data_IF_346852220325
#
_entry.id   IF_346852220325
#
_cell.length_a   1.000
_cell.length_b   1.000
_cell.length_c   1.000
_cell.angle_alpha   90.00
_cell.angle_beta   90.00
_cell.angle_gamma   90.00
#
_symmetry.space_group_name_H-M   'P 1'
#
loop_
_entity.id
_entity.type
_entity.pdbx_description
1 polymer ?
#
# COMPACT_ATOMS: atom_id res chain seq x y z
N UNK A 1 12.83 14.07 -5.32
CA UNK A 1 12.82 12.67 -4.74
C UNK A 1 11.32 12.84 -4.72
N UNK A 2 10.63 12.86 -5.73
CA UNK A 2 8.86 12.63 -5.89
C UNK A 2 9.01 12.03 -7.32
N UNK A 3 9.04 10.87 -7.21
CA UNK A 3 9.03 9.68 -8.66
C UNK A 3 7.39 9.64 -8.82
N UNK A 4 6.90 9.62 -9.87
CA UNK A 4 5.50 9.42 -10.26
C UNK A 4 5.48 7.81 -10.06
N UNK A 5 6.72 6.97 -10.21
CA UNK A 5 6.86 5.71 -9.40
C UNK A 5 6.46 5.45 -8.19
N UNK A 6 6.25 6.66 -7.39
CA UNK A 6 5.88 6.25 -5.46
C UNK A 6 4.64 6.23 -5.66
N UNK A 7 3.65 6.63 -6.60
CA UNK A 7 2.14 6.66 -6.95
C UNK A 7 2.00 5.29 -7.13
N UNK A 8 1.00 4.61 -6.22
CA UNK A 8 0.12 3.64 -6.14
C UNK A 8 -0.97 3.69 -7.50
N UNK A 9 -1.32 4.45 -7.86
CA UNK A 9 -2.32 5.03 -8.71
C UNK A 9 -3.65 4.90 -8.59
N UNK A 10 -3.99 4.61 -6.93
CA UNK A 10 -5.57 4.68 -6.59
C UNK A 10 -6.60 5.32 -7.32
N UNK A 11 -7.44 4.98 -7.70
CA UNK A 11 -8.65 5.83 -8.27
C UNK A 11 -9.68 6.69 -7.54
N UNK A 12 -9.90 8.00 -7.68
CA UNK A 12 -10.09 8.82 -6.52
C UNK A 12 -11.86 8.34 -6.18
N UNK A 13 -12.49 7.68 -6.33
CA UNK A 13 -13.79 6.75 -6.48
C UNK A 13 -13.18 5.88 -5.40
N UNK A 14 -12.15 5.07 -5.47
CA UNK A 14 -12.04 4.11 -4.23
C UNK A 14 -11.16 4.76 -3.31
N UNK A 15 -10.51 6.27 -3.32
CA UNK A 15 -9.26 6.56 -2.33
C UNK A 15 -10.00 6.40 -0.78
N UNK A 16 -11.53 6.87 -0.31
CA UNK A 16 -11.94 6.54 0.68
C UNK A 16 -11.76 4.63 1.38
N UNK A 17 -12.05 3.82 0.50
CA UNK A 17 -12.29 2.73 1.13
C UNK A 17 -11.39 1.57 1.01
N UNK A 18 -10.25 2.17 -0.30
CA UNK A 18 -9.13 1.41 -0.34
C UNK A 18 -8.12 2.02 0.20
N UNK A 19 -7.71 3.35 -0.18
CA UNK A 19 -6.47 3.74 0.44
C UNK A 19 -6.67 4.16 2.37
N UNK A 20 -7.99 4.85 2.60
CA UNK A 20 -7.84 5.63 4.24
C UNK A 20 -8.47 4.62 5.12
N UNK A 21 -8.78 3.26 4.34
CA UNK A 21 -9.10 2.07 5.06
C UNK A 21 -8.64 0.81 5.23
N UNK A 22 -9.00 0.20 4.07
CA UNK A 22 -8.08 -0.85 4.07
C UNK A 22 -6.82 -0.78 3.84
N UNK A 23 -5.96 -0.19 3.16
CA UNK A 23 -4.64 -0.15 2.92
C UNK A 23 -3.94 0.61 3.94
N UNK A 24 -4.83 1.79 4.76
CA UNK A 24 -4.30 2.19 5.91
C UNK A 24 -4.45 1.19 7.16
N UNK A 25 -5.86 0.05 7.38
CA UNK A 25 -5.87 -0.77 8.46
C UNK A 25 -4.78 -1.52 8.57
N UNK A 26 -4.63 -2.23 7.09
CA UNK A 26 -3.35 -3.22 7.06
C UNK A 26 -1.77 -2.49 7.34
N UNK A 27 -1.58 -1.42 7.43
CA UNK A 27 -0.32 -0.72 7.76
C UNK A 27 -0.13 -0.45 9.32
N UNK A 28 -1.74 -0.13 9.65
CA UNK A 28 -1.55 0.07 11.16
C UNK A 28 -1.12 -1.83 11.97
N UNK A 29 -2.34 -2.64 11.22
CA UNK A 29 -1.66 -3.95 11.79
C UNK A 29 -0.40 -4.39 11.54
N UNK A 30 0.65 -3.99 10.69
CA UNK A 30 1.74 -4.57 10.44
C UNK A 30 2.72 -3.91 11.37
N UNK A 31 2.70 -2.78 11.70
CA UNK A 31 2.79 -1.57 12.69
C UNK A 31 3.29 -2.03 13.91
N UNK A 32 1.75 -2.59 14.14
CA UNK A 32 1.40 -2.95 15.62
C UNK A 32 2.59 -4.32 15.91
N UNK A 33 2.68 -5.35 15.33
CA UNK A 33 3.26 -6.29 15.16
C UNK A 33 4.59 -6.10 15.11
N UNK A 34 4.98 -5.49 13.74
CA UNK A 34 6.31 -5.13 13.71
C UNK A 34 7.04 -3.24 14.33
N UNK A 35 7.17 -3.57 15.83
CA UNK A 35 7.33 -2.10 16.13
C UNK A 35 9.16 -1.29 15.74
N UNK A 36 9.77 -2.87 15.03
CA UNK A 36 11.49 -2.24 14.61
C UNK A 36 11.61 -2.77 13.04
N UNK A 37 10.43 -2.59 12.61
CA UNK A 37 10.52 -3.50 11.28
C UNK A 37 11.81 -2.38 10.02
N UNK A 38 12.13 -3.20 9.91
CA UNK A 38 13.69 -3.06 8.55
C UNK A 38 13.05 -2.17 7.56
N UNK A 39 13.66 -1.68 6.66
CA UNK A 39 13.68 -1.06 5.52
C UNK A 39 12.91 -2.09 4.42
N UNK A 40 13.46 -3.59 4.45
CA UNK A 40 13.06 -4.77 3.73
C UNK A 40 11.72 -5.05 4.33
N UNK A 41 11.61 -5.35 5.50
CA UNK A 41 9.89 -5.57 5.67
C UNK A 41 9.37 -4.65 5.63
N UNK A 42 9.70 -3.29 5.26
CA UNK A 42 8.29 -2.04 4.54
C UNK A 42 8.13 -2.68 3.02
N UNK A 43 9.32 -2.55 2.41
CA UNK A 43 9.41 -3.22 1.31
C UNK A 43 8.59 -4.28 0.78
N UNK A 44 9.04 -5.62 1.30
CA UNK A 44 8.31 -6.44 1.56
C UNK A 44 6.79 -6.39 1.36
N UNK A 45 6.30 -5.72 2.50
CA UNK A 45 4.94 -5.37 3.39
C UNK A 45 4.15 -4.50 2.07
N UNK A 46 4.64 -3.43 1.44
CA UNK A 46 4.20 -2.56 0.18
C UNK A 46 3.89 -4.36 -1.07
N UNK A 47 4.95 -4.32 -1.13
CA UNK A 47 4.72 -5.46 -2.14
C UNK A 47 3.45 -6.42 -1.91
N UNK A 48 3.46 -6.98 -0.83
CA UNK A 48 2.17 -7.21 -0.05
C UNK A 48 0.90 -6.55 -0.77
N UNK A 49 1.04 -5.70 0.23
CA UNK A 49 -0.32 -4.31 -0.59
C UNK A 49 -0.55 -4.62 -1.81
N UNK A 50 0.68 -4.43 -2.90
CA UNK A 50 0.57 -4.39 -4.53
C UNK A 50 0.30 -5.46 -4.86
N UNK A 51 0.55 -6.81 -4.68
CA UNK A 51 -0.11 -7.64 -4.82
C UNK A 51 -1.51 -8.32 -4.52
N UNK A 52 -2.31 -7.78 -3.10
CA UNK A 52 -3.22 -7.95 -2.89
C UNK A 52 -4.48 -6.99 -3.44
N UNK A 53 -3.88 -5.59 -3.56
CA UNK A 53 -4.93 -4.66 -3.84
C UNK A 53 -4.37 -3.89 -6.05
N UNK A 54 -4.00 -3.68 -6.36
CA UNK A 54 -3.06 -4.01 -7.21
C UNK A 54 -4.07 -3.86 -8.26
N UNK A 55 -4.79 -4.64 -8.35
CA UNK A 55 -5.70 -5.01 -9.78
C UNK A 55 -6.76 -3.59 -9.49
N UNK A 56 -6.85 -2.64 -8.13
CA UNK A 56 -7.96 -1.90 -8.23
C UNK A 56 -7.16 -0.62 -8.28
N UNK A 57 -5.77 -0.75 -8.54
CA UNK A 57 -5.40 0.40 -9.20
C UNK A 57 -5.27 1.19 -10.50
N UNK A 58 -5.31 2.08 -11.42
CA UNK A 58 -5.38 2.82 -12.33
C UNK A 58 -3.91 3.40 -12.76
N UNK A 59 -2.78 2.86 -13.54
CA UNK A 59 -3.07 1.56 -13.86
C UNK A 59 -3.30 0.65 -13.04
N UNK A 60 -3.57 -0.51 -13.19
CA UNK A 60 -3.03 -1.76 -12.07
C UNK A 60 -1.90 -1.89 -12.27
N UNK A 61 -1.40 -2.67 -11.34
CA UNK A 61 0.16 -2.89 -10.64
C UNK A 61 -0.19 -4.53 -10.37
N UNK A 62 0.64 -5.56 -11.21
CA UNK A 62 0.60 -7.10 -10.77
C UNK A 62 0.04 -7.61 -10.54
#
# INVERSE_FOLDING_TARGET
MHSYENLRGIPKDENATLHLSEIRKEWNRFYKHNPNASTENLLDFATHIDNKYGGRFNPPVR
#
